data_IF_380484106029
#
_entry.id   IF_380484106029
#
_cell.length_a   1.000
_cell.length_b   1.000
_cell.length_c   1.000
_cell.angle_alpha   90.00
_cell.angle_beta   90.00
_cell.angle_gamma   90.00
#
_symmetry.space_group_name_H-M   'P 1'
#
loop_
_entity.id
_entity.type
_entity.pdbx_description
1 polymer ?
#
# COMPACT_ATOMS: atom_id res chain seq x y z
N UNK A 1 -22.62 -4.51 15.68
CA UNK A 1 -22.75 -5.43 16.69
C UNK A 1 -21.57 -5.76 17.42
N UNK A 2 -21.60 -5.65 18.49
CA UNK A 2 -20.30 -6.26 19.34
C UNK A 2 -20.26 -7.57 20.35
N UNK A 3 -19.30 -8.17 20.54
CA UNK A 3 -19.77 -9.80 20.76
C UNK A 3 -18.66 -10.20 21.59
N UNK A 4 -18.58 -10.56 22.78
CA UNK A 4 -17.71 -10.39 23.85
C UNK A 4 -17.31 -11.96 23.96
N UNK A 5 -16.45 -12.50 22.76
CA UNK A 5 -16.03 -13.73 22.57
C UNK A 5 -15.17 -14.63 23.73
N UNK A 6 -14.77 -13.45 24.52
CA UNK A 6 -14.53 -14.47 25.91
C UNK A 6 -15.42 -15.13 26.55
N UNK A 7 -16.88 -14.89 26.39
CA UNK A 7 -18.12 -15.32 27.16
C UNK A 7 -18.34 -16.50 26.40
N UNK A 8 -19.08 -17.45 26.94
CA UNK A 8 -20.17 -18.59 26.25
C UNK A 8 -20.90 -17.62 25.84
N UNK A 9 -21.94 -16.88 26.16
CA UNK A 9 -22.91 -16.45 25.40
C UNK A 9 -22.83 -15.58 23.83
N UNK A 10 -21.48 -14.88 24.36
CA UNK A 10 -20.65 -14.32 22.78
C UNK A 10 -20.29 -15.40 21.98
N UNK A 11 -19.72 -16.37 22.49
CA UNK A 11 -19.44 -17.57 21.73
C UNK A 11 -20.70 -17.89 20.99
N UNK A 12 -21.80 -18.49 21.87
CA UNK A 12 -22.93 -18.83 21.55
C UNK A 12 -23.54 -18.07 20.33
N UNK A 13 -23.48 -16.65 20.25
CA UNK A 13 -24.08 -15.78 19.17
C UNK A 13 -23.11 -15.61 18.18
N UNK A 14 -22.01 -15.87 18.21
CA UNK A 14 -21.26 -16.06 16.69
C UNK A 14 -21.47 -17.20 16.26
N UNK A 15 -21.40 -18.43 16.30
CA UNK A 15 -21.61 -19.61 16.47
C UNK A 15 -23.20 -19.53 15.25
N UNK A 16 -24.16 -19.11 15.55
CA UNK A 16 -25.65 -18.85 15.08
C UNK A 16 -25.11 -17.71 13.94
N UNK A 17 -24.53 -16.88 14.02
CA UNK A 17 -24.18 -15.93 13.01
C UNK A 17 -23.59 -16.52 12.30
N UNK A 18 -22.81 -18.06 12.31
CA UNK A 18 -22.01 -18.88 11.06
C UNK A 18 -23.12 -19.64 10.75
N UNK A 19 -23.81 -20.16 11.44
CA UNK A 19 -24.95 -20.71 10.78
C UNK A 19 -25.52 -20.34 9.22
N UNK A 20 -25.76 -18.81 8.90
CA UNK A 20 -26.18 -18.11 7.85
C UNK A 20 -25.12 -17.73 7.12
N UNK A 21 -23.92 -17.61 7.54
CA UNK A 21 -22.67 -17.13 6.43
C UNK A 21 -21.78 -18.27 5.62
N UNK A 22 -21.69 -17.73 4.58
CA UNK A 22 -20.81 -18.33 3.08
C UNK A 22 -19.53 -18.67 4.16
N UNK A 23 -19.11 -17.63 4.75
CA UNK A 23 -17.54 -17.32 5.16
C UNK A 23 -17.12 -16.98 6.46
N UNK A 24 -15.88 -17.13 7.01
CA UNK A 24 -15.44 -16.91 8.16
C UNK A 24 -14.35 -16.32 7.54
N UNK A 25 -13.88 -15.01 7.58
CA UNK A 25 -12.57 -14.35 7.74
C UNK A 25 -12.03 -14.01 9.16
N UNK A 26 -10.72 -14.47 9.67
CA UNK A 26 -9.89 -14.09 10.60
C UNK A 26 -8.80 -13.36 10.63
N UNK A 27 -8.60 -13.02 11.56
CA UNK A 27 -6.76 -12.45 12.03
C UNK A 27 -6.09 -12.45 12.56
N UNK A 28 -6.81 -13.66 13.58
CA UNK A 28 -6.29 -13.49 15.22
C UNK A 28 -5.26 -14.33 15.17
N UNK A 29 -4.37 -14.22 16.28
CA UNK A 29 -2.70 -14.88 16.51
C UNK A 29 -3.33 -16.70 16.35
N UNK A 30 -2.79 -17.51 15.58
CA UNK A 30 -3.01 -19.08 15.66
C UNK A 30 -3.34 -19.44 16.57
N UNK A 31 -4.32 -20.24 16.51
CA UNK A 31 -4.84 -21.42 17.83
C UNK A 31 -5.71 -20.21 18.41
N UNK A 32 -5.86 -18.79 18.29
CA UNK A 32 -7.12 -18.57 18.97
C UNK A 32 -8.79 -18.64 18.89
N UNK A 33 -8.54 -18.34 17.52
CA UNK A 33 -10.34 -19.00 16.99
C UNK A 33 -10.42 -20.29 17.86
N UNK A 34 -9.50 -21.65 17.66
CA UNK A 34 -9.96 -22.87 18.17
C UNK A 34 -9.74 -22.82 19.52
N UNK A 35 -9.48 -22.01 20.12
CA UNK A 35 -9.34 -21.63 21.69
C UNK A 35 -10.83 -21.19 22.47
N UNK A 36 -11.32 -20.49 21.73
CA UNK A 36 -12.76 -19.87 21.94
C UNK A 36 -13.96 -20.69 21.12
N UNK A 37 -13.64 -21.93 20.69
CA UNK A 37 -14.61 -22.96 19.87
C UNK A 37 -14.90 -22.56 18.55
N UNK A 38 -14.40 -21.58 18.10
CA UNK A 38 -14.88 -21.17 16.55
C UNK A 38 -14.13 -21.08 15.69
N UNK A 39 -12.96 -22.27 15.80
CA UNK A 39 -12.15 -22.58 14.97
C UNK A 39 -12.79 -23.61 13.66
N UNK A 40 -11.44 -24.04 12.52
CA UNK A 40 -12.25 -24.45 10.92
C UNK A 40 -13.03 -25.75 11.39
N UNK A 41 -12.67 -26.84 12.64
CA UNK A 41 -13.41 -27.99 12.69
C UNK A 41 -14.36 -27.59 13.12
N UNK A 42 -14.98 -26.69 14.59
CA UNK A 42 -15.84 -26.57 15.25
C UNK A 42 -17.01 -25.59 13.97
N UNK A 43 -16.59 -25.13 13.30
CA UNK A 43 -17.55 -24.14 12.98
C UNK A 43 -18.05 -25.30 11.67
N UNK A 44 -17.00 -26.11 10.53
CA UNK A 44 -17.16 -27.01 10.02
C UNK A 44 -18.44 -27.93 10.22
N UNK A 45 -18.32 -28.36 11.88
CA UNK A 45 -19.69 -29.18 12.59
C UNK A 45 -20.80 -28.50 12.19
N UNK A 46 -20.53 -27.23 12.30
CA UNK A 46 -22.03 -26.38 12.09
C UNK A 46 -22.81 -26.00 10.67
N UNK A 47 -22.01 -25.97 10.24
CA UNK A 47 -22.22 -25.70 8.42
C UNK A 47 -20.77 -26.68 7.74
N UNK A 48 -21.05 -27.80 7.29
CA UNK A 48 -20.30 -27.97 6.35
C UNK A 48 -19.80 -27.46 4.91
N UNK A 49 -20.62 -26.91 4.74
CA UNK A 49 -20.15 -26.32 3.53
C UNK A 49 -19.13 -24.68 3.56
N UNK A 50 -19.02 -24.53 4.79
CA UNK A 50 -18.25 -23.16 5.52
C UNK A 50 -16.89 -23.00 4.73
N UNK A 51 -16.88 -21.86 3.98
CA UNK A 51 -15.25 -21.33 3.37
C UNK A 51 -14.88 -20.60 5.07
N UNK A 52 -13.41 -20.79 5.00
CA UNK A 52 -13.14 -20.46 6.34
C UNK A 52 -11.37 -19.98 6.39
N UNK A 53 -11.56 -18.64 6.77
CA UNK A 53 -10.07 -17.84 5.62
C UNK A 53 -9.36 -17.59 6.89
N UNK A 54 -8.44 -18.05 7.52
CA UNK A 54 -7.64 -17.67 8.72
C UNK A 54 -5.97 -16.55 7.70
N UNK A 55 -6.11 -15.82 8.36
CA UNK A 55 -4.84 -14.43 8.43
C UNK A 55 -3.69 -14.47 9.57
N UNK A 56 -2.74 -14.86 9.13
CA UNK A 56 -1.87 -14.84 10.04
C UNK A 56 -0.52 -14.56 9.92
N UNK A 57 0.40 -13.54 10.82
CA UNK A 57 1.74 -12.65 10.08
C UNK A 57 2.63 -13.81 9.79
N UNK A 58 2.49 -15.06 10.58
CA UNK A 58 3.90 -16.61 10.11
C UNK A 58 3.77 -17.52 10.11
N UNK A 59 2.48 -17.59 9.99
CA UNK A 59 1.71 -19.42 9.92
C UNK A 59 1.48 -19.64 11.37
N UNK A 60 0.66 -20.82 11.28
CA UNK A 60 0.07 -21.62 12.32
C UNK A 60 1.19 -22.69 12.95
N UNK A 61 2.60 -22.84 12.94
CA UNK A 61 3.42 -24.22 13.06
C UNK A 61 4.53 -23.29 13.79
N UNK A 62 5.44 -22.75 13.41
CA UNK A 62 6.91 -22.44 14.33
C UNK A 62 6.58 -21.13 14.26
N UNK A 63 5.97 -20.53 13.55
CA UNK A 63 5.69 -18.93 13.77
C UNK A 63 4.38 -18.55 14.36
N UNK A 64 3.88 -19.27 14.82
CA UNK A 64 2.45 -19.31 15.23
C UNK A 64 2.33 -18.10 16.59
N UNK A 65 3.58 -18.06 17.64
CA UNK A 65 3.30 -17.28 18.73
C UNK A 65 3.82 -15.89 18.11
N UNK A 66 4.72 -15.65 16.86
CA UNK A 66 5.38 -13.88 16.43
C UNK A 66 4.30 -13.13 16.14
N UNK A 67 4.31 -12.07 16.52
CA UNK A 67 3.66 -11.19 16.32
C UNK A 67 3.34 -10.91 14.63
N UNK A 68 2.32 -10.44 14.35
CA UNK A 68 2.11 -10.46 12.54
C UNK A 68 1.99 -8.53 12.85
N UNK A 69 2.79 -7.70 12.15
CA UNK A 69 2.26 -6.62 12.27
C UNK A 69 3.29 -6.65 10.51
N UNK A 70 2.27 -5.75 9.79
CA UNK A 70 3.06 -5.03 8.16
C UNK A 70 4.26 -4.54 8.57
N UNK A 71 4.73 -3.81 9.18
CA UNK A 71 6.05 -3.11 9.45
C UNK A 71 6.90 -3.69 9.90
N UNK A 72 6.88 -4.81 10.94
CA UNK A 72 7.63 -5.97 11.22
C UNK A 72 8.03 -6.62 10.56
N UNK A 73 7.01 -7.56 9.63
CA UNK A 73 6.85 -8.34 8.20
C UNK A 73 7.79 -7.53 7.00
N UNK A 74 7.78 -6.09 6.83
CA UNK A 74 8.53 -5.58 5.58
C UNK A 74 10.06 -5.51 6.47
N UNK A 75 10.64 -5.33 7.45
CA UNK A 75 11.92 -5.93 8.52
C UNK A 75 12.04 -7.16 8.04
N UNK A 76 11.61 -7.96 8.58
CA UNK A 76 12.26 -9.48 8.62
C UNK A 76 11.90 -10.22 7.09
N UNK A 77 11.03 -10.09 6.54
CA UNK A 77 10.80 -10.46 4.91
C UNK A 77 11.42 -9.96 3.92
N UNK A 78 12.54 -8.97 4.07
CA UNK A 78 13.65 -8.43 3.50
C UNK A 78 13.45 -7.20 2.40
N UNK A 79 11.89 -7.01 2.22
CA UNK A 79 11.30 -5.68 1.24
C UNK A 79 12.16 -4.34 2.38
N UNK A 80 12.26 -3.85 3.60
CA UNK A 80 13.17 -2.88 3.84
C UNK A 80 14.61 -3.25 3.14
N UNK A 81 14.99 -4.32 2.92
CA UNK A 81 16.41 -4.46 2.73
C UNK A 81 16.84 -3.92 1.07
N UNK A 82 16.02 -3.85 0.46
CA UNK A 82 16.30 -3.29 -0.96
C UNK A 82 15.01 -2.03 -1.17
N UNK A 83 14.57 -1.45 -0.26
CA UNK A 83 13.67 -0.05 -0.26
C UNK A 83 14.40 0.84 0.59
N UNK A 84 14.76 2.16 0.29
CA UNK A 84 15.40 3.28 0.71
C UNK A 84 16.34 3.97 -0.38
N UNK A 85 16.60 4.78 0.41
CA UNK A 85 17.62 6.11 -0.60
C UNK A 85 19.13 5.25 -1.10
N UNK A 86 19.65 5.70 -1.84
CA UNK A 86 20.83 5.04 -2.37
C UNK A 86 21.68 5.23 -1.28
N UNK A 87 21.63 6.10 -0.19
CA UNK A 87 22.72 6.19 0.81
C UNK A 87 22.68 4.82 1.89
N UNK A 88 21.71 3.93 1.22
CA UNK A 88 21.73 2.61 2.63
C UNK A 88 20.81 2.56 3.43
N UNK A 89 19.80 3.04 4.02
CA UNK A 89 19.48 3.53 4.66
C UNK A 89 17.66 2.46 4.67
N UNK A 90 17.74 2.13 5.25
CA UNK A 90 16.30 0.53 5.23
C UNK A 90 14.98 1.68 5.35
N UNK A 91 14.21 1.34 4.31
CA UNK A 91 13.02 2.54 4.41
C UNK A 91 11.87 1.12 4.54
N UNK A 92 10.54 1.52 5.17
CA UNK A 92 9.23 1.34 5.15
C UNK A 92 8.49 1.90 3.81
N UNK A 93 8.03 1.16 3.05
CA UNK A 93 6.92 1.48 2.22
C UNK A 93 5.77 2.54 2.81
N UNK A 94 5.28 3.36 2.14
CA UNK A 94 4.57 4.67 2.97
C UNK A 94 3.47 3.94 3.54
N UNK A 95 2.39 2.53 3.24
CA UNK A 95 1.47 1.85 3.05
C UNK A 95 1.84 0.68 3.85
N UNK A 96 0.76 0.29 4.50
CA UNK A 96 0.50 -0.82 5.07
C UNK A 96 0.63 -2.15 4.05
N UNK A 97 1.50 -2.17 2.87
CA UNK A 97 1.25 -2.91 1.65
C UNK A 97 1.76 -4.27 1.78
N UNK A 98 2.20 -5.03 2.77
CA UNK A 98 2.00 -6.15 3.03
C UNK A 98 0.33 -7.01 3.55
N UNK A 99 -0.06 -5.85 4.50
CA UNK A 99 -1.36 -6.25 4.67
C UNK A 99 -2.24 -5.93 3.82
N UNK A 100 -2.38 -5.40 2.83
CA UNK A 100 -2.88 -5.15 1.01
C UNK A 100 -3.00 -6.48 0.42
N UNK A 101 -1.64 -6.24 0.43
CA UNK A 101 -1.31 -7.72 -0.54
C UNK A 101 -1.55 -9.15 0.13
N UNK A 102 -1.77 -9.04 1.59
CA UNK A 102 -1.96 -10.50 2.08
C UNK A 102 -4.06 -10.37 2.00
N UNK A 103 -4.51 -9.54 2.10
CA UNK A 103 -6.11 -9.48 1.76
C UNK A 103 -6.59 -9.43 0.64
N UNK A 104 -5.30 -9.19 -0.59
CA UNK A 104 -5.82 -9.50 -2.10
C UNK A 104 -5.51 -11.05 -2.32
N UNK A 105 -4.42 -11.83 -1.51
CA UNK A 105 -3.88 -12.89 -1.72
C UNK A 105 -5.49 -13.38 -1.05
N UNK A 106 -5.91 -13.84 0.25
CA UNK A 106 -7.07 -13.86 0.76
C UNK A 106 -8.11 -14.00 0.29
N UNK A 107 -8.62 -13.21 -0.44
CA UNK A 107 -9.81 -12.86 -1.19
C UNK A 107 -9.63 -13.66 -2.63
N UNK A 108 -8.35 -13.92 -3.26
CA UNK A 108 -8.15 -14.76 -4.34
C UNK A 108 -8.44 -15.85 -3.71
N UNK A 109 -7.94 -16.84 -2.83
CA UNK A 109 -8.29 -17.85 -2.38
C UNK A 109 -9.13 -18.63 -2.02
N UNK A 110 -10.23 -17.40 -0.72
CA UNK A 110 -11.79 -17.45 -0.55
C UNK A 110 -12.81 -17.51 -2.23
N UNK A 111 -12.27 -17.08 -2.86
CA UNK A 111 -12.81 -16.73 -4.23
C UNK A 111 -12.50 -18.15 -5.35
N UNK A 112 -10.98 -18.99 -5.09
CA UNK A 112 -11.27 -19.82 -5.53
C UNK A 112 -11.51 -21.15 -4.77
N UNK A 113 -12.20 -21.24 -3.16
CA UNK A 113 -12.29 -21.77 -2.54
C UNK A 113 -14.32 -21.90 -3.03
N UNK A 114 -14.69 -20.91 -3.10
CA UNK A 114 -16.03 -20.60 -3.57
C UNK A 114 -16.59 -21.11 -4.62
N UNK A 115 -15.72 -21.38 -6.08
CA UNK A 115 -15.69 -21.96 -7.23
C UNK A 115 -15.83 -23.22 -7.31
N UNK A 116 -14.68 -23.61 -5.77
CA UNK A 116 -15.12 -25.49 -5.51
C UNK A 116 -15.87 -25.69 -4.98
N UNK A 117 -16.53 -24.98 -4.04
CA UNK A 117 -17.23 -25.39 -3.03
C UNK A 117 -18.84 -25.34 -4.28
N UNK A 118 -19.02 -24.58 -5.18
CA UNK A 118 -19.86 -24.51 -5.96
C UNK A 118 -20.09 -25.38 -6.96
N UNK A 119 -18.95 -26.51 -7.32
CA UNK A 119 -19.33 -27.25 -8.00
C UNK A 119 -19.17 -28.78 -7.32
N UNK A 120 -18.90 -28.49 -6.18
CA UNK A 120 -18.41 -29.88 -5.18
C UNK A 120 -19.31 -29.94 -3.87
N UNK A 121 -20.06 -28.99 -3.72
CA UNK A 121 -20.35 -28.64 -2.37
C UNK A 121 -20.10 -28.90 -1.73
N UNK A 122 -18.55 -28.84 -1.47
CA UNK A 122 -17.25 -28.67 -0.11
C UNK A 122 -16.86 -27.44 -0.03
N UNK A 123 -17.04 -27.14 1.38
CA UNK A 123 -16.10 -25.90 1.69
C UNK A 123 -14.60 -26.56 2.17
N UNK A 124 -14.14 -25.69 2.59
CA UNK A 124 -12.57 -25.88 2.94
C UNK A 124 -12.03 -24.63 3.65
N UNK A 125 -10.55 -24.75 4.21
CA UNK A 125 -10.19 -23.81 5.12
C UNK A 125 -9.24 -22.84 3.94
N UNK A 126 -8.82 -21.79 3.85
CA UNK A 126 -7.84 -21.02 3.11
C UNK A 126 -6.95 -20.36 4.26
N UNK A 127 -5.68 -20.57 3.87
CA UNK A 127 -4.53 -20.00 5.07
C UNK A 127 -3.83 -19.12 4.07
N UNK A 128 -3.59 -18.15 4.39
CA UNK A 128 -2.29 -17.17 3.96
C UNK A 128 -1.51 -16.64 5.29
N UNK A 129 -0.12 -16.23 4.60
CA UNK A 129 0.07 -15.04 6.09
C UNK A 129 0.90 -13.92 5.42
N UNK A 130 1.43 -13.47 6.10
CA UNK A 130 2.06 -11.77 6.20
C UNK A 130 3.54 -12.35 4.94
N UNK A 131 4.03 -12.95 5.80
CA UNK A 131 5.70 -13.44 5.57
C UNK A 131 6.15 -13.95 4.35
N UNK A 132 4.67 -14.91 3.74
CA UNK A 132 4.75 -15.65 2.80
C UNK A 132 3.92 -15.48 1.34
N UNK A 133 3.02 -14.14 2.07
CA UNK A 133 2.51 -13.02 0.61
C UNK A 133 3.72 -12.48 0.48
N UNK A 134 4.43 -11.86 1.72
CA UNK A 134 5.52 -10.65 1.35
C UNK A 134 6.52 -11.69 0.22
N UNK A 135 7.29 -12.47 0.72
CA UNK A 135 8.28 -13.17 -0.50
C UNK A 135 7.44 -13.82 -1.57
N UNK A 136 6.72 -14.34 -1.72
CA UNK A 136 5.93 -13.99 -2.69
C UNK A 136 5.71 -12.80 -3.75
N UNK A 137 6.04 -11.77 -3.30
CA UNK A 137 5.35 -10.40 -3.92
C UNK A 137 6.62 -9.82 -4.23
N UNK A 138 7.88 -10.28 -3.78
CA UNK A 138 9.02 -10.10 -3.60
C UNK A 138 9.63 -10.02 -5.79
N UNK A 139 8.66 -10.97 -6.02
CA UNK A 139 8.76 -10.96 -7.90
C UNK A 139 10.28 -11.51 -8.47
N UNK A 140 10.99 -10.40 -8.87
CA UNK A 140 12.01 -11.20 -9.54
C UNK A 140 13.57 -10.64 -8.53
N UNK A 141 13.36 -9.93 -7.55
CA UNK A 141 14.12 -9.94 -6.97
C UNK A 141 14.67 -11.37 -5.51
N UNK A 142 12.94 -12.05 -5.38
CA UNK A 142 12.96 -13.30 -4.94
C UNK A 142 13.30 -14.59 -5.56
N UNK A 143 12.99 -14.20 -6.96
CA UNK A 143 13.60 -14.97 -8.05
C UNK A 143 14.97 -14.71 -8.56
N UNK A 144 15.71 -13.64 -7.65
CA UNK A 144 17.57 -13.55 -8.29
C UNK A 144 18.11 -14.56 -6.77
N UNK A 145 17.80 -14.27 -5.84
CA UNK A 145 17.93 -15.07 -4.80
C UNK A 145 17.60 -16.45 -4.25
N UNK A 146 16.53 -17.36 -5.15
CA UNK A 146 16.19 -18.54 -5.36
C UNK A 146 16.45 -19.12 -6.40
N UNK A 147 17.03 -18.60 -7.36
CA UNK A 147 17.46 -19.08 -8.72
C UNK A 147 19.34 -19.09 -8.72
N UNK A 148 19.43 -18.19 -7.93
CA UNK A 148 21.31 -18.05 -8.30
C UNK A 148 21.99 -17.15 -6.88
N UNK A 149 21.06 -17.18 -6.04
CA UNK A 149 21.73 -16.93 -4.50
C UNK A 149 21.93 -15.63 -4.37
N UNK A 150 21.89 -14.61 -5.46
CA UNK A 150 21.80 -13.30 -5.29
C UNK A 150 21.40 -12.89 -4.35
N UNK A 151 22.24 -11.92 -3.47
CA UNK A 151 20.95 -10.71 -2.48
C UNK A 151 21.31 -9.63 -2.76
N UNK A 152 19.90 -9.01 -3.24
CA UNK A 152 19.86 -7.73 -3.72
C UNK A 152 19.92 -6.84 -2.84
N UNK A 153 20.27 -5.15 -3.23
CA UNK A 153 20.78 -4.42 -2.21
C UNK A 153 20.13 -3.10 -2.55
N UNK A 154 19.79 -2.03 -1.73
CA UNK A 154 19.30 -1.03 -1.86
C UNK A 154 19.87 0.20 -3.07
N UNK A 155 18.79 0.25 -4.08
CA UNK A 155 19.25 1.03 -5.67
C UNK A 155 18.42 2.36 -5.24
N UNK A 156 17.92 2.99 -4.24
CA UNK A 156 16.90 4.09 -4.38
C UNK A 156 16.19 3.96 -5.44
N UNK A 157 16.14 5.21 -6.30
CA UNK A 157 14.77 5.10 -7.50
C UNK A 157 15.46 4.15 -9.07
N UNK A 158 16.57 3.82 -8.57
CA UNK A 158 17.14 2.77 -10.00
C UNK A 158 16.84 1.46 -10.33
N UNK A 159 16.81 1.17 -11.49
CA UNK A 159 16.10 -0.17 -11.94
C UNK A 159 17.63 -1.13 -11.58
N UNK A 160 17.81 -2.09 -11.51
CA UNK A 160 18.82 -2.91 -11.51
C UNK A 160 19.46 -3.33 -12.57
N UNK A 161 18.71 -3.05 -13.67
CA UNK A 161 18.97 -3.56 -15.10
C UNK A 161 18.95 -2.80 -16.31
N UNK A 162 17.79 -1.70 -16.17
CA UNK A 162 17.70 -0.61 -17.77
C UNK A 162 18.24 0.58 -17.20
N UNK A 163 18.16 1.18 -18.38
CA UNK A 163 19.01 2.82 -17.96
C UNK A 163 18.57 3.64 -19.21
N UNK A 164 18.08 4.83 -19.10
CA UNK A 164 17.49 5.13 -17.98
C UNK A 164 16.31 5.35 -17.38
N UNK A 165 16.41 4.65 -15.90
CA UNK A 165 14.95 4.02 -15.18
C UNK A 165 15.01 4.80 -14.14
N UNK A 166 14.70 6.31 -13.69
CA UNK A 166 15.25 6.56 -12.50
C UNK A 166 14.62 8.01 -12.06
N UNK A 167 14.58 8.47 -11.02
CA UNK A 167 14.21 9.95 -10.73
C UNK A 167 15.34 10.74 -11.37
N UNK A 168 14.27 11.69 -12.09
CA UNK A 168 15.47 13.06 -12.27
C UNK A 168 14.89 14.19 -11.92
N UNK A 169 16.17 15.26 -11.16
CA UNK A 169 15.67 17.03 -11.38
C UNK A 169 15.06 17.42 -12.37
N UNK A 170 13.42 17.92 -11.98
CA UNK A 170 13.35 19.32 -13.28
C UNK A 170 14.10 20.54 -12.84
N UNK A 171 13.16 21.43 -13.66
CA UNK A 171 13.16 23.17 -12.85
C UNK A 171 12.22 23.09 -11.47
N UNK A 172 11.28 22.79 -11.33
CA UNK A 172 10.28 22.59 -10.44
C UNK A 172 10.50 21.30 -9.12
N UNK A 173 10.35 20.18 -10.01
CA UNK A 173 9.97 19.20 -9.13
C UNK A 173 10.78 17.87 -9.62
N UNK A 174 10.64 16.30 -8.95
CA UNK A 174 11.42 15.27 -9.59
C UNK A 174 10.20 14.81 -10.80
N UNK A 175 10.89 14.15 -11.83
CA UNK A 175 10.39 13.67 -12.76
C UNK A 175 10.83 12.10 -12.89
N UNK A 176 9.93 10.88 -13.01
CA UNK A 176 10.61 9.88 -13.54
C UNK A 176 10.64 9.51 -14.94
N UNK A 177 11.76 8.83 -15.34
CA UNK A 177 12.11 8.41 -16.63
C UNK A 177 12.09 6.74 -16.59
N UNK A 178 11.02 6.14 -17.49
CA UNK A 178 11.66 4.70 -17.49
C UNK A 178 11.37 4.25 -18.82
N UNK A 179 12.81 4.46 -19.46
CA UNK A 179 13.08 4.02 -20.74
C UNK A 179 13.43 2.28 -21.22
N UNK A 180 12.25 1.69 -21.53
CA UNK A 180 12.45 0.42 -21.43
C UNK A 180 13.13 -0.03 -22.70
N UNK A 181 13.43 0.29 -23.92
CA UNK A 181 13.59 -0.24 -24.80
C UNK A 181 14.88 0.93 -25.93
N UNK A 182 15.45 1.03 -26.81
CA UNK A 182 16.39 1.28 -27.50
C UNK A 182 15.42 2.20 -28.40
N UNK A 183 14.59 2.17 -28.54
CA UNK A 183 13.14 3.04 -29.59
C UNK A 183 13.13 4.21 -28.47
N UNK A 184 12.64 3.99 -27.34
CA UNK A 184 12.14 4.97 -26.71
C UNK A 184 13.68 5.41 -26.55
N UNK A 185 14.93 4.82 -26.37
CA UNK A 185 15.91 5.90 -25.66
C UNK A 185 16.13 6.80 -27.15
N UNK A 186 16.06 6.83 -27.95
CA UNK A 186 16.07 7.34 -29.30
C UNK A 186 14.76 8.98 -29.19
N UNK A 187 13.91 8.23 -28.93
CA UNK A 187 12.82 9.37 -29.16
C UNK A 187 12.72 10.08 -27.72
N UNK A 188 13.57 9.62 -26.63
CA UNK A 188 13.78 10.73 -25.46
C UNK A 188 15.03 11.88 -26.37
N UNK A 189 16.31 11.26 -26.40
CA UNK A 189 17.21 12.41 -26.69
C UNK A 189 16.80 13.22 -27.47
N UNK A 190 16.17 12.65 -28.59
CA UNK A 190 15.68 13.77 -29.78
C UNK A 190 14.74 14.95 -29.33
N UNK A 191 14.22 14.71 -27.94
CA UNK A 191 12.95 15.08 -27.42
C UNK A 191 13.88 16.21 -26.47
N UNK A 192 15.29 15.34 -26.33
CA UNK A 192 15.60 16.33 -25.25
C UNK A 192 16.92 17.33 -25.91
N UNK A 193 16.96 17.16 -27.38
CA UNK A 193 17.85 18.00 -28.07
C UNK A 193 19.06 17.91 -27.89
N UNK A 194 19.65 16.24 -27.62
CA UNK A 194 20.78 15.42 -27.83
C UNK A 194 20.91 14.29 -28.30
N UNK A 195 20.14 14.36 -29.51
CA UNK A 195 20.44 12.99 -30.36
C UNK A 195 21.55 12.30 -30.16
N UNK A 196 22.62 13.10 -30.53
CA UNK A 196 24.29 12.75 -30.66
C UNK A 196 24.37 11.16 -29.22
N UNK A 197 23.71 11.81 -27.76
CA UNK A 197 24.01 10.25 -27.10
C UNK A 197 23.45 9.11 -27.53
N UNK A 198 22.13 9.28 -28.64
CA UNK A 198 21.85 7.82 -29.30
C UNK A 198 22.83 6.97 -30.16
N UNK A 199 24.10 8.00 -30.80
CA UNK A 199 25.08 7.90 -31.55
C UNK A 199 26.47 6.75 -30.85
N UNK A 200 26.42 7.28 -29.74
CA UNK A 200 27.63 7.46 -29.19
C UNK A 200 27.21 5.93 -28.77
N UNK A 201 28.35 5.34 -28.49
CA UNK A 201 28.77 3.54 -28.54
C UNK A 201 28.70 3.35 -26.91
N UNK A 202 29.08 4.67 -25.97
CA UNK A 202 28.35 4.41 -24.76
C UNK A 202 27.20 4.22 -24.13
N UNK A 203 26.31 4.62 -25.28
CA UNK A 203 24.70 4.16 -24.90
C UNK A 203 24.07 3.73 -25.53
N UNK A 204 24.40 3.14 -27.34
CA UNK A 204 24.15 2.56 -27.97
C UNK A 204 22.98 1.27 -27.80
N UNK A 205 22.96 0.34 -26.69
CA UNK A 205 22.16 -0.30 -26.47
C UNK A 205 22.03 -0.40 -24.68
N UNK A 206 20.84 -1.11 -24.18
CA UNK A 206 20.61 -1.17 -22.47
C UNK A 206 21.81 -1.30 -21.61
N UNK A 207 22.67 -2.28 -22.49
CA UNK A 207 23.85 -3.02 -22.00
C UNK A 207 24.96 -1.80 -21.28
N UNK A 208 25.04 -1.34 -22.64
CA UNK A 208 26.28 -0.21 -22.38
C UNK A 208 25.78 1.46 -21.76
N UNK A 209 23.85 1.19 -21.67
CA UNK A 209 24.16 2.62 -20.91
C UNK A 209 23.58 2.18 -19.55
N UNK A 210 23.56 0.91 -19.20
CA UNK A 210 23.65 0.44 -17.35
C UNK A 210 25.11 0.93 -17.10
N UNK A 211 26.00 0.34 -18.25
CA UNK A 211 27.52 0.49 -17.30
C UNK A 211 28.30 1.68 -17.58
N UNK A 212 27.70 2.79 -18.24
CA UNK A 212 27.61 4.16 -18.28
C UNK A 212 26.81 4.75 -17.54
N UNK A 213 26.37 4.05 -16.72
CA UNK A 213 24.71 5.10 -15.97
C UNK A 213 24.93 6.39 -15.73
N UNK A 214 26.11 6.57 -15.15
CA UNK A 214 26.31 7.67 -14.18
C UNK A 214 26.75 8.85 -15.10
N UNK A 215 27.09 8.74 -16.11
CA UNK A 215 27.92 9.57 -17.14
C UNK A 215 26.36 10.37 -17.93
N UNK A 216 25.72 8.92 -18.68
CA UNK A 216 24.03 8.83 -18.83
C UNK A 216 23.48 10.00 -17.56
N UNK A 217 23.58 9.50 -16.72
CA UNK A 217 22.38 10.40 -15.55
C UNK A 217 22.96 11.57 -15.72
N UNK A 218 23.96 12.42 -15.81
CA UNK A 218 24.45 14.00 -15.53
C UNK A 218 24.30 14.27 -16.71
N UNK A 219 24.27 13.50 -18.09
CA UNK A 219 23.80 14.70 -19.46
C UNK A 219 22.09 14.50 -19.18
N UNK A 220 21.82 13.80 -19.39
CA UNK A 220 20.69 13.51 -19.06
C UNK A 220 19.84 14.91 -17.79
N UNK A 221 19.98 14.84 -16.64
CA UNK A 221 20.01 15.98 -15.78
C UNK A 221 20.15 16.81 -16.28
N UNK A 222 21.15 17.45 -17.26
CA UNK A 222 21.55 18.95 -17.71
C UNK A 222 20.29 19.35 -17.96
N UNK A 223 19.73 18.42 -18.95
CA UNK A 223 18.42 18.67 -19.90
C UNK A 223 17.08 18.84 -19.69
N UNK A 224 17.04 18.00 -18.58
CA UNK A 224 15.86 17.89 -18.37
C UNK A 224 15.61 19.02 -16.60
N UNK A 225 17.03 19.71 -16.03
CA UNK A 225 16.61 20.99 -15.72
C UNK A 225 16.24 22.27 -16.42
N UNK A 226 15.85 22.08 -17.32
CA UNK A 226 16.09 23.24 -18.68
C UNK A 226 13.82 23.40 -18.50
N UNK A 227 13.31 22.60 -18.25
CA UNK A 227 11.64 23.03 -17.68
C UNK A 227 11.41 22.21 -16.59
N UNK A 228 10.04 22.40 -16.14
CA UNK A 228 9.15 21.32 -15.19
C UNK A 228 8.77 20.56 -15.78
N UNK A 229 8.40 19.88 -14.77
CA UNK A 229 8.02 18.58 -14.95
C UNK A 229 6.82 18.41 -15.71
N UNK A 230 5.80 18.50 -15.34
CA UNK A 230 4.56 18.92 -16.20
C UNK A 230 4.97 19.62 -17.61
N UNK A 231 5.90 20.22 -17.99
CA UNK A 231 6.27 20.31 -19.65
C UNK A 231 6.86 19.03 -20.29
N UNK A 232 7.97 18.15 -19.46
CA UNK A 232 8.43 17.52 -19.66
C UNK A 232 7.69 16.22 -19.96
N UNK A 233 6.55 16.16 -19.06
CA UNK A 233 5.18 15.07 -19.04
C UNK A 233 4.55 15.37 -20.56
N UNK A 234 4.12 16.62 -20.64
CA UNK A 234 3.49 16.33 -22.06
C UNK A 234 4.37 16.11 -23.38
N UNK A 235 5.88 16.70 -23.43
CA UNK A 235 6.53 16.24 -24.81
C UNK A 235 7.04 15.12 -24.31
N UNK A 236 7.40 14.45 -23.64
CA UNK A 236 8.11 13.12 -23.51
C UNK A 236 6.34 12.12 -24.05
N UNK A 237 5.44 12.18 -23.71
CA UNK A 237 4.07 11.73 -24.00
C UNK A 237 3.92 11.34 -24.85
N UNK A 238 4.18 12.68 -25.47
CA UNK A 238 4.22 12.94 -26.92
C UNK A 238 4.77 11.78 -28.18
N UNK A 239 5.72 11.63 -27.82
CA UNK A 239 7.01 10.81 -28.32
C UNK A 239 6.92 9.65 -27.53
N UNK A 240 5.36 8.91 -26.98
CA UNK A 240 5.92 7.42 -26.51
C UNK A 240 7.35 7.15 -25.34
N UNK A 241 7.78 8.22 -24.67
CA UNK A 241 8.63 8.28 -24.16
C UNK A 241 7.63 7.54 -22.31
N UNK A 242 7.45 6.59 -21.88
CA UNK A 242 7.13 6.56 -21.05
C UNK A 242 7.71 7.68 -19.52
N UNK A 243 6.98 8.49 -19.01
CA UNK A 243 7.62 9.71 -17.92
C UNK A 243 6.38 9.84 -17.34
N UNK A 244 6.76 10.44 -15.59
CA UNK A 244 5.67 11.20 -15.24
C UNK A 244 6.25 12.20 -14.05
N UNK A 245 5.68 13.14 -13.27
CA UNK A 245 6.25 13.71 -12.38
C UNK A 245 5.90 12.95 -10.95
N UNK A 246 6.76 13.03 -9.77
CA UNK A 246 6.45 12.50 -8.33
C UNK A 246 4.97 13.53 -8.08
N UNK A 247 4.06 13.13 -8.01
CA UNK A 247 2.89 13.42 -7.24
C UNK A 247 2.26 13.43 -6.17
N UNK A 248 1.64 14.31 -5.35
CA UNK A 248 1.49 13.95 -4.27
C UNK A 248 0.04 13.50 -4.16
N UNK A 249 -0.58 13.25 -3.25
CA UNK A 249 -1.64 11.91 -3.14
C UNK A 249 -2.77 13.26 -3.75
N UNK A 250 -3.05 14.06 -3.84
CA UNK A 250 -4.14 15.57 -4.01
C UNK A 250 -3.80 15.39 -5.91
N UNK A 251 -2.21 15.74 -6.25
CA UNK A 251 -2.34 15.82 -7.61
C UNK A 251 -2.82 14.36 -8.38
N UNK A 252 -2.23 12.99 -7.59
CA UNK A 252 -2.49 12.17 -7.85
C UNK A 252 -4.32 11.86 -8.15
N UNK A 253 -4.99 12.10 -7.28
CA UNK A 253 -6.55 12.35 -8.08
C UNK A 253 -7.02 13.18 -8.71
N UNK A 254 -6.37 14.05 -9.03
CA UNK A 254 -6.66 15.47 -10.04
C UNK A 254 -6.28 15.31 -11.42
N UNK A 255 -4.98 13.83 -11.22
CA UNK A 255 -4.97 13.37 -12.63
C UNK A 255 -5.70 12.40 -13.01
N UNK A 256 -6.36 11.56 -11.90
CA UNK A 256 -7.31 10.13 -12.12
C UNK A 256 -8.36 11.07 -12.74
N UNK A 257 -8.96 11.90 -12.12
CA UNK A 257 -9.87 12.88 -12.39
C UNK A 257 -9.55 12.97 -14.36
N UNK A 258 -8.27 14.05 -14.24
CA UNK A 258 -8.64 13.98 -15.79
C UNK A 258 -8.29 12.98 -17.13
N UNK A 259 -8.14 12.12 -16.21
CA UNK A 259 -8.08 10.68 -17.09
C UNK A 259 -9.43 10.08 -17.14
N UNK A 260 -10.33 10.32 -16.74
CA UNK A 260 -11.86 10.21 -16.32
C UNK A 260 -11.58 8.66 -15.87
N UNK A 261 -10.84 8.62 -14.89
CA UNK A 261 -11.28 7.50 -13.68
C UNK A 261 -11.68 8.03 -12.40
N UNK A 262 -12.56 6.95 -12.81
CA UNK A 262 -14.01 7.48 -11.54
C UNK A 262 -13.18 7.05 -9.78
N UNK A 263 -12.12 8.01 -9.25
CA UNK A 263 -11.40 7.36 -7.79
C UNK A 263 -11.72 7.75 -6.55
N UNK A 264 -13.10 8.39 -7.09
CA UNK A 264 -13.50 8.73 -5.69
C UNK A 264 -15.36 8.34 -6.12
N UNK A 265 -16.12 8.07 -4.74
CA UNK A 265 -17.84 7.65 -5.21
C UNK A 265 -18.00 8.40 -3.62
N UNK A 266 -19.70 9.08 -4.15
CA UNK A 266 -20.69 9.69 -2.73
C UNK A 266 -21.56 8.34 -2.33
N UNK A 267 -21.38 8.33 -1.38
CA UNK A 267 -21.97 7.16 -0.54
C UNK A 267 -23.47 8.13 0.39
N UNK A 268 -24.69 7.52 -0.30
CA UNK A 268 -25.76 7.99 0.68
C UNK A 268 -25.85 7.99 2.30
N UNK A 269 -25.22 8.89 3.23
CA UNK A 269 -25.47 8.61 4.52
C UNK A 269 -23.55 8.39 4.86
N UNK A 270 -22.99 8.64 4.29
CA UNK A 270 -21.43 8.67 4.36
C UNK A 270 -21.25 10.53 5.04
N UNK A 271 -20.28 10.60 5.85
CA UNK A 271 -20.02 12.06 5.88
C UNK A 271 -19.00 12.82 4.63
N UNK A 272 -18.31 12.02 3.98
CA UNK A 272 -17.65 12.21 2.78
C UNK A 272 -17.48 11.33 2.22
N UNK A 273 -16.94 12.00 0.64
CA UNK A 273 -16.50 11.06 -0.47
C UNK A 273 -16.02 9.67 -0.44
N UNK A 274 -16.04 8.26 -0.45
CA UNK A 274 -14.72 7.39 -0.45
C UNK A 274 -14.27 6.60 -1.92
N UNK A 275 -12.68 6.54 -1.36
CA UNK A 275 -12.15 5.67 -2.38
C UNK A 275 -12.89 4.41 -2.96
N UNK A 276 -13.07 4.73 -4.64
CA UNK A 276 -13.60 4.02 -5.26
C UNK A 276 -13.37 2.88 -5.18
N UNK A 277 -14.00 1.55 -5.59
CA UNK A 277 -13.53 0.44 -6.05
C UNK A 277 -12.63 -0.14 -7.85
N UNK A 278 -11.74 0.13 -7.82
CA UNK A 278 -10.91 0.04 -8.78
C UNK A 278 -11.34 -0.92 -10.11
N UNK A 279 -12.32 -2.05 -9.73
CA UNK A 279 -12.47 -2.53 -10.29
C UNK A 279 -13.60 -2.21 -10.93
N UNK A 280 -13.83 -2.72 -12.14
CA UNK A 280 -14.87 -2.43 -13.25
C UNK A 280 -15.27 -3.99 -14.03
N UNK A 281 -16.61 -4.01 -13.80
CA UNK A 281 -17.33 -5.11 -14.03
C UNK A 281 -18.86 -5.15 -15.16
N UNK A 282 -18.12 -5.11 -16.72
CA UNK A 282 -19.45 -5.11 -17.69
C UNK A 282 -20.66 -5.83 -17.21
N UNK A 283 -21.06 -6.82 -16.35
CA UNK A 283 -22.46 -7.14 -16.34
C UNK A 283 -23.00 -6.54 -14.74
N UNK A 284 -21.90 -6.68 -13.99
CA UNK A 284 -22.17 -6.62 -12.40
C UNK A 284 -21.17 -5.90 -11.76
N UNK A 285 -21.55 -4.42 -12.04
CA UNK A 285 -20.50 -3.15 -11.49
C UNK A 285 -21.04 -2.86 -9.97
N UNK A 286 -19.71 -2.59 -9.42
CA UNK A 286 -20.00 -2.29 -8.41
C UNK A 286 -20.99 -1.53 -7.61
N UNK A 287 -21.58 -1.52 -6.66
CA UNK A 287 -22.46 -0.89 -6.29
C UNK A 287 -22.58 -0.61 -4.55
N UNK A 288 -22.84 0.66 -4.34
CA UNK A 288 -22.08 1.68 -3.06
C UNK A 288 -23.24 1.67 -2.37
N UNK A 289 -24.00 0.80 -1.59
CA UNK A 289 -25.44 0.52 -1.36
C UNK A 289 -25.58 1.23 0.46
N UNK A 290 -24.39 0.87 1.28
CA UNK A 290 -24.18 0.84 2.22
C UNK A 290 -22.95 2.01 2.96
N UNK A 291 -23.00 3.17 3.49
CA UNK A 291 -21.80 3.89 4.27
C UNK A 291 -21.43 2.76 5.67
N UNK A 292 -20.01 3.46 5.01
CA UNK A 292 -19.32 3.04 6.39
C UNK A 292 -19.86 2.84 7.56
N UNK A 293 -20.16 1.71 7.95
CA UNK A 293 -20.75 0.98 9.71
C UNK A 293 -20.45 2.38 10.55
N UNK A 294 -21.11 2.95 11.91
CA UNK A 294 -20.76 3.43 12.66
C UNK A 294 -20.81 2.66 14.05
N UNK A 295 -20.30 2.35 15.03
CA UNK A 295 -20.55 2.00 15.83
C UNK A 295 -22.02 2.59 16.73
N UNK A 296 -22.91 2.37 17.28
CA UNK A 296 -24.49 2.41 17.90
C UNK A 296 -23.64 2.92 19.21
N UNK A 297 -24.04 4.18 20.32
CA UNK A 297 -23.57 4.52 21.50
C UNK A 297 -23.87 2.98 22.14
N UNK A 298 -24.60 2.29 21.89
CA UNK A 298 -24.80 0.98 22.84
C UNK A 298 -23.95 0.11 22.50
N UNK A 299 -22.90 0.33 21.12
CA UNK A 299 -22.41 -1.02 20.93
C UNK A 299 -21.22 0.01 21.69
N UNK A 300 -21.13 1.18 21.78
CA UNK A 300 -19.47 1.76 22.31
C UNK A 300 -19.42 1.49 23.18
N UNK A 301 -20.57 1.75 24.72
CA UNK A 301 -20.67 1.14 25.87
C UNK A 301 -20.48 -0.19 25.65
N UNK A 302 -21.07 -0.89 25.23
CA UNK A 302 -20.92 -2.32 25.69
C UNK A 302 -19.58 -3.01 25.66
N UNK A 303 -18.24 -2.30 24.33
CA UNK A 303 -16.77 -2.22 23.47
C UNK A 303 -16.48 -1.83 25.21
N UNK A 304 -16.81 -0.50 25.69
CA UNK A 304 -15.61 0.10 27.00
C UNK A 304 -16.35 -0.91 27.92
N UNK A 305 -16.92 -1.44 28.29
CA UNK A 305 -17.44 -1.90 29.33
C UNK A 305 -16.76 -3.65 29.60
N UNK A 306 -15.83 -3.76 28.13
CA UNK A 306 -15.47 -5.39 28.40
C UNK A 306 -13.89 -5.26 27.64
N UNK A 307 -13.68 -3.60 28.08
CA UNK A 307 -12.44 -3.31 28.00
C UNK A 307 -11.72 -3.18 26.44
N UNK A 308 -12.24 -3.22 25.08
CA UNK A 308 -11.66 -3.53 24.43
C UNK A 308 -11.82 -1.71 23.60
N UNK A 309 -12.65 -0.72 24.01
CA UNK A 309 -12.60 0.71 23.88
C UNK A 309 -12.21 1.25 25.18
N UNK A 310 -11.07 1.75 25.21
CA UNK A 310 -10.70 3.12 26.45
C UNK A 310 -11.54 4.44 26.00
N UNK A 311 -12.35 4.88 26.66
CA UNK A 311 -12.53 5.80 26.69
C UNK A 311 -11.68 6.87 26.82
N UNK A 312 -11.21 7.54 25.26
CA UNK A 312 -10.90 8.86 24.85
C UNK A 312 -11.68 9.88 25.95
N UNK A 313 -10.58 11.00 27.20
CA UNK A 313 -11.21 12.05 27.31
C UNK A 313 -11.87 12.43 26.25
N UNK A 314 -13.23 12.83 26.68
CA UNK A 314 -13.88 13.84 25.44
C UNK A 314 -13.78 15.11 26.60
N UNK A 315 -12.20 15.66 25.91
CA UNK A 315 -12.40 17.23 26.48
C UNK A 315 -13.25 18.18 26.17
N UNK A 316 -14.33 18.31 27.52
CA UNK A 316 -15.59 19.50 27.57
C UNK A 316 -15.22 20.05 26.76
N UNK A 317 -15.73 20.90 25.23
CA UNK A 317 -15.75 21.72 24.63
C UNK A 317 -17.18 22.67 25.44
N UNK A 318 -16.36 23.62 26.79
CA UNK A 318 -17.43 24.41 27.06
C UNK A 318 -16.73 25.79 26.02
N UNK A 319 -17.61 25.86 25.02
CA UNK A 319 -18.22 27.46 24.68
C UNK A 319 -18.37 28.49 26.00
N UNK A 320 -17.24 28.92 26.03
CA UNK A 320 -16.66 30.41 26.54
C UNK A 320 -16.10 31.39 25.51
N UNK A 321 -17.30 32.01 25.03
CA UNK A 321 -16.91 33.24 24.15
C UNK A 321 -16.48 34.70 24.94
N UNK A 322 -15.73 34.71 25.64
CA UNK A 322 -15.14 36.34 25.74
C UNK A 322 -14.49 37.12 24.93
N UNK A 323 -14.44 37.90 24.99
CA UNK A 323 -13.79 39.07 23.84
C UNK A 323 -12.22 39.05 24.37
N UNK A 324 -11.11 38.88 23.02
CA UNK A 324 -9.91 39.30 23.53
C UNK A 324 -9.91 40.55 23.32
N UNK A 325 -9.60 41.62 24.29
CA UNK A 325 -9.10 43.33 24.14
C UNK A 325 -7.58 42.80 23.18
N UNK A 326 -7.36 44.41 22.70
CA UNK A 326 -5.95 44.78 22.01
C UNK A 326 -5.19 44.93 23.28
N UNK A 327 -3.88 44.50 23.17
CA UNK A 327 -3.08 44.88 24.37
C UNK A 327 -1.47 45.13 23.14
N UNK A 328 -1.38 45.90 22.92
CA UNK A 328 0.08 47.25 22.65
C UNK A 328 1.37 45.79 21.90
N UNK A 329 1.80 46.49 21.14
CA UNK A 329 3.49 46.31 20.88
C UNK A 329 4.34 46.54 22.02
N UNK A 330 4.98 45.95 22.58
CA UNK A 330 6.72 46.12 22.71
C UNK A 330 8.03 45.67 22.30
N UNK A 331 8.85 46.32 21.14
CA UNK A 331 9.75 45.79 21.09
C UNK A 331 11.08 45.81 21.74
N UNK A 332 11.62 45.01 22.27
CA UNK A 332 12.61 44.93 23.19
C UNK A 332 13.88 44.07 22.14
N UNK A 333 14.71 45.42 21.99
CA UNK A 333 15.89 44.61 21.68
C UNK A 333 17.16 44.26 22.49
N UNK A 334 17.74 43.03 21.87
CA UNK A 334 18.73 42.11 22.71
C UNK A 334 20.10 42.63 21.88
N UNK A 335 20.97 43.20 23.16
CA UNK A 335 22.72 43.18 23.14
C UNK A 335 23.46 42.40 22.86
N UNK A 336 24.66 41.87 22.06
CA UNK A 336 25.22 40.70 21.36
C UNK A 336 26.07 40.62 22.68
N UNK A 337 26.68 38.88 22.65
CA UNK A 337 27.05 38.96 24.13
C UNK A 337 29.00 38.62 23.27
N UNK A 338 30.21 38.65 24.43
CA UNK A 338 31.36 38.77 23.72
C UNK A 338 31.50 37.32 23.64
N UNK A 339 32.72 37.43 22.77
CA UNK A 339 34.02 36.26 22.37
C UNK A 339 34.87 36.36 23.90
N UNK A 340 35.07 34.74 24.19
CA UNK A 340 36.30 34.56 24.56
C UNK A 340 36.27 32.62 24.13
#
# INVERSE_FOLDING_TARGET
MVLDLRSDEGVAQAREIVRGADIVVENFRAGTMERMGLGYEQLRAIRPDLIYCAITGFGDSQGADLPGYDLLVQAVGGLMSITGPESGSPTKVGVAVVDVLTGLHALSGILTALHYRDVTGQGQKVETNLLSTLLSSLVNQASAYVGAGVIPGILGNRHPSIAPYEVFQTADRPLVLAVGNDKQFRALVRALGCEWLADSKLYADNVSRVQNRETLFAELSERLATRGSDDWFAILSEVGVPTGPINDIGQAFDLAKRLGLDATVEIAGSAAPQVANPIRMSITPPQYRLSPPRLSNDDVQAATDIGIIRPMFCGSTSQDKSPVGKSQSHVSEAQPAPTA
#
